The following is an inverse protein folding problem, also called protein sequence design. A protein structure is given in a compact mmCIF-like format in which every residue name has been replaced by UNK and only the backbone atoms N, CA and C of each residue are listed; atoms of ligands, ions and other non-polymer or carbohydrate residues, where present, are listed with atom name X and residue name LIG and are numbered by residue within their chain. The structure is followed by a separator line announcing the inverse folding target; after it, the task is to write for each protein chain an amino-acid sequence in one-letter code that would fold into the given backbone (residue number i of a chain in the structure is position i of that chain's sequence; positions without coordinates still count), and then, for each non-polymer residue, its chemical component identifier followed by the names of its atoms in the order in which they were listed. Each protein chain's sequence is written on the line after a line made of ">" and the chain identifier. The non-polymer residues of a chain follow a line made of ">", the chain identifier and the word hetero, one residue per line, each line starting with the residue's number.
data_IF_768305499838
#
_entry.id   IF_768305499838
#
_cell.length_a   1.000
_cell.length_b   1.000
_cell.length_c   1.000
_cell.angle_alpha   90.00
_cell.angle_beta   90.00
_cell.angle_gamma   90.00
#
_symmetry.space_group_name_H-M   'P 1'
#
loop_
_entity.id
_entity.type
_entity.pdbx_description
1 polymer ?
#
# COMPACT_ATOMS: atom_id res chain seq x y z
N UNK A 1 8.48 2.91 -25.13
CA UNK A 1 7.65 1.40 -24.24
C UNK A 1 6.99 1.72 -23.64
N UNK A 2 5.72 0.61 -23.26
CA UNK A 2 4.58 1.05 -22.34
C UNK A 2 5.19 0.84 -20.83
N UNK A 3 5.71 1.81 -20.30
CA UNK A 3 6.36 1.18 -18.81
C UNK A 3 5.05 1.76 -17.41
N UNK A 4 4.87 1.04 -16.78
CA UNK A 4 4.18 1.60 -15.70
C UNK A 4 4.61 1.69 -14.89
N UNK A 5 3.87 2.15 -13.64
CA UNK A 5 3.93 2.25 -12.58
C UNK A 5 4.66 1.44 -11.72
N UNK A 6 3.45 -0.06 -12.33
CA UNK A 6 4.00 -1.15 -11.98
C UNK A 6 5.42 -2.01 -11.72
N UNK A 7 5.73 -1.23 -12.65
CA UNK A 7 7.43 -1.96 -12.94
C UNK A 7 8.31 -1.52 -12.32
N UNK A 8 8.08 -0.16 -11.81
CA UNK A 8 8.88 0.74 -10.70
C UNK A 8 9.08 0.10 -9.02
N UNK A 9 7.18 -0.26 -8.81
CA UNK A 9 7.06 -1.25 -7.73
C UNK A 9 7.66 -2.48 -7.63
N UNK A 10 7.76 -3.48 -8.94
CA UNK A 10 8.74 -4.28 -8.87
C UNK A 10 9.85 -4.48 -8.37
N UNK A 11 10.71 -3.44 -9.44
CA UNK A 11 12.45 -3.21 -9.26
C UNK A 11 12.35 -2.77 -7.61
N UNK A 12 11.35 -2.29 -6.55
CA UNK A 12 11.92 -1.91 -5.73
C UNK A 12 11.23 -2.90 -4.34
N UNK A 13 11.44 -4.32 -5.10
CA UNK A 13 10.68 -5.53 -4.02
C UNK A 13 9.60 -5.48 -3.62
N UNK A 14 8.71 -4.87 -4.18
CA UNK A 14 7.03 -5.14 -3.40
C UNK A 14 6.90 -6.55 -4.74
N UNK A 15 5.79 -7.05 -3.70
CA UNK A 15 5.38 -7.74 -3.86
C UNK A 15 4.05 -7.21 -5.16
N UNK A 16 3.95 -7.71 -6.49
CA UNK A 16 2.55 -7.28 -7.14
C UNK A 16 1.77 -8.06 -7.85
N UNK A 17 0.67 -8.01 -7.82
CA UNK A 17 -0.62 -8.78 -8.76
C UNK A 17 -1.29 -7.72 -9.19
N UNK A 18 -1.74 -8.25 -10.33
CA UNK A 18 -3.08 -7.58 -10.96
C UNK A 18 -3.86 -9.24 -11.27
N UNK A 19 -4.98 -8.96 -10.31
CA UNK A 19 -5.90 -10.42 -10.70
C UNK A 19 -7.59 -9.65 -10.94
N UNK A 20 -7.49 -9.53 -12.58
CA UNK A 20 -8.87 -9.36 -12.90
C UNK A 20 -9.73 -10.28 -13.19
N UNK A 21 -10.90 -10.23 -13.19
CA UNK A 21 -12.12 -10.96 -13.40
C UNK A 21 -12.00 -11.40 -14.97
N UNK A 22 -11.71 -10.08 -15.93
CA UNK A 22 -11.86 -10.27 -16.72
C UNK A 22 -10.54 -9.43 -17.84
N UNK A 23 -9.60 -9.95 -18.48
CA UNK A 23 -8.37 -9.78 -19.32
C UNK A 23 -8.74 -8.42 -20.02
N UNK A 24 -9.17 -7.45 -19.62
CA UNK A 24 -9.58 -6.14 -20.36
C UNK A 24 -9.16 -4.70 -19.95
N UNK A 25 -8.35 -4.28 -18.94
CA UNK A 25 -8.38 -3.23 -18.21
C UNK A 25 -7.53 -2.22 -19.12
N UNK A 26 -6.62 -3.34 -19.33
CA UNK A 26 -4.94 -2.89 -20.41
C UNK A 26 -5.19 -3.55 -22.39
N UNK A 27 -6.54 -4.30 -22.30
CA UNK A 27 -6.39 -5.14 -23.59
C UNK A 27 -7.28 -5.10 -24.39
N UNK A 28 -8.66 -4.50 -23.76
CA UNK A 28 -9.82 -3.54 -24.31
C UNK A 28 -9.88 -2.15 -24.14
N UNK A 29 -10.34 -1.87 -25.72
CA UNK A 29 -10.76 -2.48 -26.78
C UNK A 29 -9.92 -2.36 -27.71
N UNK A 30 -8.81 -1.84 -28.01
CA UNK A 30 -7.42 -1.60 -29.05
C UNK A 30 -6.51 -1.76 -28.62
N UNK A 31 -6.38 -2.02 -27.05
CA UNK A 31 -4.56 -2.41 -26.89
C UNK A 31 -4.02 -3.55 -26.27
N UNK A 32 -2.84 -3.58 -27.12
CA UNK A 32 -2.19 -4.84 -27.12
C UNK A 32 -1.59 -5.70 -25.50
N UNK A 33 -1.95 -5.16 -24.55
CA UNK A 33 -1.27 -4.93 -23.06
C UNK A 33 -0.12 -4.35 -23.51
N UNK A 34 0.52 -5.36 -22.58
CA UNK A 34 2.12 -5.41 -22.09
C UNK A 34 3.17 -6.29 -22.76
N UNK A 35 4.17 -5.87 -22.80
CA UNK A 35 5.44 -6.70 -24.02
C UNK A 35 5.66 -7.69 -22.77
N UNK A 36 5.79 -7.44 -21.55
CA UNK A 36 6.14 -8.24 -20.50
C UNK A 36 4.74 -8.16 -19.41
N UNK A 37 4.55 -9.06 -18.62
CA UNK A 37 3.87 -9.44 -17.18
C UNK A 37 4.22 -7.71 -16.80
N UNK A 38 3.02 -7.28 -16.51
CA UNK A 38 2.58 -5.72 -15.15
C UNK A 38 3.47 -6.08 -14.05
N UNK A 39 3.24 -7.11 -13.33
CA UNK A 39 3.47 -7.53 -12.13
C UNK A 39 3.70 -9.20 -11.72
N UNK A 40 4.59 -9.07 -10.39
CA UNK A 40 5.28 -10.67 -10.20
C UNK A 40 3.87 -11.77 -10.44
N UNK A 41 2.52 -11.33 -9.91
CA UNK A 41 1.72 -12.53 -9.75
C UNK A 41 0.62 -11.74 -11.29
N UNK A 42 0.06 -12.31 -12.17
CA UNK A 42 -0.04 -11.93 -13.14
C UNK A 42 -1.78 -13.01 -13.41
N UNK A 43 -2.77 -13.04 -13.17
CA UNK A 43 -3.78 -13.85 -13.24
C UNK A 43 -4.69 -13.91 -14.33
N UNK A 44 -4.40 -13.07 -15.21
CA UNK A 44 -4.80 -13.22 -16.97
C UNK A 44 -4.87 -14.80 -17.44
N UNK A 45 -4.08 -15.10 -17.28
CA UNK A 45 -3.80 -16.67 -17.98
C UNK A 45 -5.09 -17.83 -17.33
N UNK A 46 -5.88 -17.63 -15.63
CA UNK A 46 -6.46 -18.09 -14.68
C UNK A 46 -7.85 -17.73 -15.52
N UNK A 47 -7.82 -16.51 -15.93
CA UNK A 47 -9.33 -16.04 -16.48
C UNK A 47 -9.24 -16.52 -18.01
N UNK A 48 -8.36 -16.43 -19.15
CA UNK A 48 -8.35 -16.81 -20.28
C UNK A 48 -8.99 -18.14 -20.62
N UNK A 49 -7.88 -19.11 -20.08
CA UNK A 49 -7.99 -20.14 -20.61
C UNK A 49 -8.91 -21.15 -20.41
N UNK A 50 -10.05 -20.66 -18.99
CA UNK A 50 -11.31 -21.43 -19.13
C UNK A 50 -11.75 -21.26 -20.55
N UNK A 51 -11.92 -20.14 -21.05
CA UNK A 51 -12.66 -19.50 -21.82
C UNK A 51 -11.72 -20.14 -23.38
N UNK A 52 -11.27 -21.09 -23.85
CA UNK A 52 -11.04 -21.89 -25.06
C UNK A 52 -12.02 -22.95 -24.99
N UNK A 53 -12.86 -22.95 -26.01
CA UNK A 53 -13.39 -23.76 -26.44
C UNK A 53 -13.22 -25.38 -26.11
N UNK A 54 -12.26 -25.83 -26.19
CA UNK A 54 -11.68 -26.99 -26.25
C UNK A 54 -11.51 -27.58 -24.92
N UNK A 55 -11.34 -26.78 -23.84
CA UNK A 55 -11.29 -26.77 -22.54
C UNK A 55 -12.49 -26.48 -21.82
N UNK A 56 -13.26 -25.52 -22.10
CA UNK A 56 -14.19 -24.76 -21.11
C UNK A 56 -15.28 -25.68 -20.37
N UNK A 57 -15.47 -26.93 -21.29
CA UNK A 57 -16.41 -27.97 -20.41
C UNK A 57 -15.37 -28.81 -19.53
N UNK A 58 -14.76 -28.73 -19.22
CA UNK A 58 -13.69 -29.35 -18.39
C UNK A 58 -13.70 -28.60 -17.09
N UNK A 59 -13.44 -27.35 -17.67
CA UNK A 59 -13.21 -26.23 -16.04
C UNK A 59 -14.24 -26.22 -15.88
N UNK A 60 -15.30 -25.53 -16.39
CA UNK A 60 -17.22 -25.72 -15.90
C UNK A 60 -17.32 -26.67 -15.25
N UNK A 61 -17.41 -27.88 -15.60
CA UNK A 61 -17.52 -29.29 -14.81
C UNK A 61 -16.69 -29.44 -13.43
N UNK A 62 -15.69 -29.46 -13.76
CA UNK A 62 -14.22 -30.19 -12.50
C UNK A 62 -14.21 -28.61 -11.69
N UNK A 63 -14.04 -27.82 -12.77
CA UNK A 63 -13.25 -26.60 -11.72
C UNK A 63 -13.97 -25.38 -11.03
N UNK A 64 -15.59 -25.28 -11.70
CA UNK A 64 -16.55 -24.35 -11.66
C UNK A 64 -17.37 -24.97 -10.78
N UNK A 65 -18.35 -25.50 -11.00
CA UNK A 65 -19.92 -26.49 -10.98
C UNK A 65 -19.39 -27.28 -10.40
N UNK A 66 -17.80 -28.20 -10.20
CA UNK A 66 -17.75 -29.31 -9.69
C UNK A 66 -17.32 -28.94 -8.09
N UNK A 67 -16.70 -27.85 -8.04
CA UNK A 67 -16.30 -27.04 -6.80
C UNK A 67 -17.56 -25.92 -6.30
N UNK A 68 -18.12 -25.19 -6.89
CA UNK A 68 -19.34 -24.48 -6.40
C UNK A 68 -19.12 -23.31 -6.39
N UNK A 69 -18.40 -23.15 -7.09
CA UNK A 69 -17.49 -22.20 -7.22
C UNK A 69 -17.78 -21.18 -9.27
N UNK A 70 -17.68 -19.59 -8.61
CA UNK A 70 -17.81 -18.97 -10.11
C UNK A 70 -16.05 -18.05 -10.11
N UNK A 71 -15.80 -17.77 -11.35
CA UNK A 71 -15.24 -17.35 -12.30
C UNK A 71 -14.30 -16.09 -11.29
N UNK A 72 -15.19 -15.01 -10.14
CA UNK A 72 -14.91 -14.16 -9.07
C UNK A 72 -14.12 -14.60 -8.14
N UNK A 73 -15.07 -16.23 -7.76
CA UNK A 73 -14.46 -16.94 -6.78
C UNK A 73 -12.97 -17.34 -7.05
N UNK A 74 -12.04 -17.43 -7.98
CA UNK A 74 -10.95 -18.23 -8.51
C UNK A 74 -10.24 -16.97 -8.45
N UNK A 75 -10.74 -15.77 -8.69
CA UNK A 75 -9.67 -14.17 -8.42
C UNK A 75 -9.52 -14.16 -6.67
N UNK A 76 -10.72 -14.25 -6.55
CA UNK A 76 -10.42 -13.90 -4.81
C UNK A 76 -9.69 -15.18 -4.16
N UNK A 77 -9.49 -16.10 -4.27
CA UNK A 77 -8.15 -16.75 -4.01
C UNK A 77 -7.37 -16.80 -3.94
N UNK A 78 -7.25 -16.27 -5.50
CA UNK A 78 -5.92 -16.34 -6.32
C UNK A 78 -5.28 -14.98 -5.52
N UNK A 79 -5.91 -13.99 -4.98
CA UNK A 79 -5.40 -13.01 -4.63
C UNK A 79 -5.89 -12.97 -2.93
N UNK A 80 -6.32 -13.99 -2.04
CA UNK A 80 -6.60 -13.96 -1.02
C UNK A 80 -5.12 -15.14 -0.43
N UNK A 81 -4.44 -16.26 -1.24
CA UNK A 81 -3.05 -16.61 -1.59
C UNK A 81 -2.45 -16.02 -1.41
N UNK A 82 -2.26 -14.48 -2.82
CA UNK A 82 -1.11 -14.09 -2.80
C UNK A 82 -0.83 -13.09 -0.99
N UNK A 83 -2.09 -12.46 -0.58
CA UNK A 83 -1.87 -11.40 0.52
C UNK A 83 -1.63 -12.28 1.20
N UNK A 84 -1.46 -13.74 1.76
CA UNK A 84 -1.05 -14.54 2.79
C UNK A 84 0.06 -15.21 2.57
N UNK A 85 0.78 -15.58 1.29
CA UNK A 85 1.80 -15.93 1.07
C UNK A 85 3.15 -15.04 1.12
N UNK A 86 2.89 -13.61 0.52
CA UNK A 86 3.75 -12.30 0.93
C UNK A 86 3.06 -11.68 2.16
N UNK A 87 2.80 -11.84 3.01
CA UNK A 87 2.49 -11.28 4.37
C UNK A 87 4.32 -11.30 5.15
N UNK A 88 4.25 -9.57 5.64
CA UNK A 88 5.46 -8.97 6.32
C UNK A 88 5.56 -8.43 4.74
N UNK A 89 5.64 -8.63 3.55
CA UNK A 89 6.31 -7.60 2.46
C UNK A 89 5.51 -7.14 1.54
N UNK A 90 6.15 -5.64 1.70
CA UNK A 90 5.38 -4.28 0.99
C UNK A 90 4.56 -4.88 -0.06
N UNK A 91 3.29 -5.26 -0.77
CA UNK A 91 2.73 -5.20 -1.84
C UNK A 91 2.26 -3.85 -2.79
N UNK A 92 2.17 -4.15 -3.84
CA UNK A 92 1.78 -2.99 -4.84
C UNK A 92 0.25 -4.20 -5.53
N UNK A 93 -1.11 -3.69 -5.38
CA UNK A 93 -1.63 -4.27 -5.79
C UNK A 93 -2.68 -3.02 -6.68
N UNK A 94 -3.03 -3.25 -7.81
CA UNK A 94 -4.04 -2.40 -8.65
C UNK A 94 -5.18 -3.16 -9.07
N UNK A 95 -6.04 -2.44 -8.47
CA UNK A 95 -7.92 -2.59 -8.36
C UNK A 95 -8.51 -1.90 -9.30
N UNK A 96 -9.18 -2.28 -9.76
CA UNK A 96 -10.43 -1.67 -10.99
C UNK A 96 -11.87 -1.70 -10.39
N UNK A 97 -11.93 -0.43 -9.92
CA UNK A 97 -13.71 -0.14 -9.09
C UNK A 97 -14.61 0.17 -10.11
N UNK A 98 -15.57 -0.60 -10.17
CA UNK A 98 -16.75 0.24 -10.31
C UNK A 98 -17.57 0.03 -9.73
N UNK A 99 -18.84 1.07 -9.70
CA UNK A 99 -19.82 1.58 -9.72
C UNK A 99 -21.25 1.53 -10.69
N UNK A 100 -21.96 0.75 -10.63
CA UNK A 100 -22.73 0.65 -11.02
C UNK A 100 -24.16 0.52 -10.38
N UNK A 101 -24.88 2.25 -10.83
CA UNK A 101 -26.20 2.56 -10.20
C UNK A 101 -27.05 1.99 -10.82
N UNK A 102 -28.56 1.55 -9.88
CA UNK A 102 -29.63 1.38 -10.66
C UNK A 102 -30.39 2.05 -10.99
N UNK A 103 -31.47 1.41 -11.66
CA UNK A 103 -31.77 2.35 -12.94
C UNK A 103 -32.54 3.87 -12.30
N UNK A 104 -33.82 3.18 -11.53
CA UNK A 104 -34.33 4.13 -11.04
C UNK A 104 -33.63 5.09 -9.86
N UNK A 105 -32.42 5.05 -9.57
CA UNK A 105 -31.51 6.19 -8.88
C UNK A 105 -30.79 6.68 -9.94
N UNK A 106 -30.46 6.41 -11.03
CA UNK A 106 -30.09 7.45 -11.87
C UNK A 106 -30.24 8.64 -12.52
N UNK A 107 -31.75 8.97 -11.91
CA UNK A 107 -32.43 10.24 -12.03
C UNK A 107 -32.19 11.14 -10.57
N UNK A 108 -31.53 10.87 -9.74
CA UNK A 108 -31.10 11.52 -9.02
C UNK A 108 -29.80 12.34 -9.15
N UNK A 109 -30.17 13.44 -9.77
CA UNK A 109 -28.99 14.05 -9.97
C UNK A 109 -27.89 14.44 -9.02
N UNK A 110 -28.05 14.63 -7.84
CA UNK A 110 -26.76 15.15 -6.71
C UNK A 110 -26.06 13.73 -6.54
N UNK A 111 -27.17 12.79 -6.77
CA UNK A 111 -25.92 11.21 -6.69
C UNK A 111 -25.26 11.09 -7.77
N UNK A 112 -25.60 11.29 -9.14
CA UNK A 112 -24.94 11.25 -9.95
C UNK A 112 -23.42 12.09 -10.11
N UNK A 113 -24.13 13.33 -9.88
CA UNK A 113 -22.95 14.20 -9.28
C UNK A 113 -21.88 14.66 -8.72
N UNK A 114 -22.65 13.94 -7.36
CA UNK A 114 -21.73 13.09 -6.32
C UNK A 114 -20.62 11.89 -7.09
N UNK A 115 -20.95 10.91 -7.45
CA UNK A 115 -19.97 9.71 -8.18
C UNK A 115 -19.10 10.20 -9.10
N UNK A 116 -19.61 11.42 -10.16
CA UNK A 116 -18.58 11.77 -11.20
C UNK A 116 -17.63 13.06 -10.32
N UNK A 117 -18.12 13.20 -9.99
CA UNK A 117 -17.05 14.21 -9.17
C UNK A 117 -15.79 13.65 -8.25
N UNK A 118 -16.46 12.44 -7.34
CA UNK A 118 -15.95 11.98 -6.59
C UNK A 118 -15.17 10.49 -7.32
N UNK A 119 -15.09 9.87 -8.31
CA UNK A 119 -14.26 9.49 -9.59
C UNK A 119 -13.17 9.87 -9.61
N UNK A 120 -12.89 11.23 -9.28
CA UNK A 120 -11.58 11.97 -9.58
C UNK A 120 -11.34 12.74 -8.55
N UNK A 121 -11.25 11.72 -7.24
CA UNK A 121 -10.70 12.03 -6.19
C UNK A 121 -10.33 11.11 -5.13
N UNK A 122 -8.92 11.77 -4.78
CA UNK A 122 -8.22 10.60 -3.82
C UNK A 122 -8.95 10.11 -2.56
N UNK A 123 -9.07 8.36 -2.98
CA UNK A 123 -9.67 7.90 -2.27
C UNK A 123 -8.91 6.53 -2.06
N UNK A 124 -9.52 6.11 -0.87
CA UNK A 124 -8.75 4.83 -0.44
C UNK A 124 -10.29 3.83 -0.59
N UNK A 125 -9.58 1.94 0.32
CA UNK A 125 -10.38 1.41 0.98
C UNK A 125 -11.23 1.13 1.89
N UNK A 126 -10.56 2.42 2.69
CA UNK A 126 -12.00 2.88 3.83
C UNK A 126 -13.21 3.61 3.37
N UNK A 127 -12.96 4.24 2.38
CA UNK A 127 -13.96 4.91 1.40
C UNK A 127 -15.25 4.29 1.08
N UNK A 128 -14.72 2.95 0.35
CA UNK A 128 -15.54 1.71 0.24
C UNK A 128 -15.92 1.10 1.00
N UNK A 129 -15.69 0.93 2.56
CA UNK A 129 -16.15 0.49 3.54
C UNK A 129 -17.48 1.37 4.33
N UNK A 130 -16.88 2.58 4.08
CA UNK A 130 -17.94 3.57 4.51
C UNK A 130 -19.30 3.85 3.29
N UNK A 131 -18.52 4.04 1.80
CA UNK A 131 -19.82 3.53 1.08
C UNK A 131 -20.94 2.52 1.49
N UNK A 132 -20.19 1.35 1.72
CA UNK A 132 -21.10 0.39 1.67
C UNK A 132 -22.12 0.12 3.28
N UNK A 133 -21.43 0.82 4.17
CA UNK A 133 -21.55 1.00 5.94
C UNK A 133 -23.13 1.67 5.79
N UNK A 134 -22.80 2.75 4.78
CA UNK A 134 -23.89 4.37 4.48
C UNK A 134 -25.15 3.30 3.95
N UNK A 135 -24.50 2.57 2.60
CA UNK A 135 -25.92 2.15 1.95
C UNK A 135 -26.87 1.39 2.89
N UNK A 136 -25.79 0.34 3.99
CA UNK A 136 -26.68 -0.10 4.65
C UNK A 136 -27.10 -0.13 6.11
N UNK A 137 -26.67 1.57 6.27
CA UNK A 137 -27.14 1.93 7.27
C UNK A 137 -28.23 3.50 7.34
N UNK A 138 -27.81 3.90 6.16
CA UNK A 138 -28.28 5.54 6.23
C UNK A 138 -29.17 5.58 4.86
N UNK A 139 -28.48 5.74 3.73
CA UNK A 139 -29.18 5.46 2.23
C UNK A 139 -30.25 4.95 2.48
N UNK A 140 -30.15 3.93 2.49
CA UNK A 140 -31.74 3.39 2.95
C UNK A 140 -32.65 3.71 3.13
N UNK A 141 -32.51 3.71 4.56
CA UNK A 141 -34.04 4.93 5.29
C UNK A 141 -33.89 5.71 5.15
N UNK A 142 -33.01 6.85 4.62
CA UNK A 142 -33.69 8.07 3.82
C UNK A 142 -34.08 8.03 2.28
N UNK A 143 -34.71 6.76 1.91
CA UNK A 143 -35.15 6.08 0.59
C UNK A 143 -33.65 6.89 -0.78
N UNK A 144 -32.70 7.04 -0.42
CA UNK A 144 -31.76 7.51 -1.17
C UNK A 144 -32.20 8.39 -1.97
N UNK A 145 -32.68 9.19 -1.09
CA UNK A 145 -32.92 10.73 -1.35
C UNK A 145 -32.08 12.22 -0.68
N UNK A 146 -30.71 11.41 0.53
CA UNK A 146 -30.02 12.70 1.08
C UNK A 146 -28.85 11.85 0.47
N UNK A 147 -27.87 13.10 0.24
CA UNK A 147 -26.54 12.97 -0.22
C UNK A 147 -25.79 13.96 -0.01
N UNK A 148 -26.44 14.88 1.04
CA UNK A 148 -24.84 15.40 1.28
C UNK A 148 -23.66 14.92 2.47
N UNK A 149 -22.76 15.66 2.91
CA UNK A 149 -22.06 14.86 3.58
C UNK A 149 -22.51 14.56 4.82
N UNK A 150 -21.91 13.13 5.63
CA UNK A 150 -22.23 12.56 6.58
C UNK A 150 -20.68 12.31 7.09
N UNK A 151 -20.66 12.84 8.46
CA UNK A 151 -19.57 12.43 8.89
C UNK A 151 -19.90 11.00 10.15
N UNK A 152 -19.03 10.01 10.07
CA UNK A 152 -19.28 8.90 10.37
C UNK A 152 -18.18 8.39 11.36
N UNK A 153 -18.16 10.12 12.53
CA UNK A 153 -17.40 9.57 13.90
C UNK A 153 -18.11 8.92 15.20
N UNK A 154 -19.48 8.90 14.62
CA UNK A 154 -20.62 8.29 15.66
C UNK A 154 -19.62 6.80 15.64
N UNK A 155 -19.88 6.19 14.58
CA UNK A 155 -19.82 4.75 13.79
C UNK A 155 -18.29 4.42 14.52
N UNK A 156 -17.29 4.96 13.61
CA UNK A 156 -16.22 4.82 13.76
C UNK A 156 -15.07 5.48 14.20
N UNK A 157 -15.73 6.30 15.00
CA UNK A 157 -14.88 7.06 16.34
C UNK A 157 -14.66 8.43 15.39
N UNK A 158 -13.90 9.73 15.47
CA UNK A 158 -13.53 10.30 15.75
C UNK A 158 -12.30 10.70 14.38
N UNK A 159 -11.83 9.40 14.39
CA UNK A 159 -10.28 9.79 13.54
C UNK A 159 -10.82 8.82 12.08
N UNK A 160 -11.79 7.53 12.43
CA UNK A 160 -11.24 6.61 10.96
C UNK A 160 -13.22 7.35 10.84
N UNK A 161 -13.69 7.48 11.03
CA UNK A 161 -14.98 7.89 10.95
C UNK A 161 -15.14 9.41 10.65
N UNK A 162 -14.72 10.45 10.90
CA UNK A 162 -14.36 12.07 10.80
C UNK A 162 -13.58 12.42 9.51
N UNK A 163 -12.27 12.36 9.72
CA UNK A 163 -11.27 12.74 8.56
C UNK A 163 -10.83 11.76 7.37
N UNK A 164 -10.66 10.10 8.07
CA UNK A 164 -10.10 8.73 7.06
C UNK A 164 -11.28 7.98 6.27
N UNK A 165 -12.38 7.99 6.52
CA UNK A 165 -13.97 7.41 6.06
C UNK A 165 -14.78 8.18 5.43
N UNK A 166 -14.78 8.23 4.14
CA UNK A 166 -15.45 9.02 3.39
C UNK A 166 -16.80 8.22 2.33
N UNK A 167 -18.26 8.03 2.44
CA UNK A 167 -18.84 7.36 1.47
C UNK A 167 -19.10 7.97 -0.16
N UNK A 168 -18.47 7.47 -0.97
CA UNK A 168 -18.43 7.94 -2.13
C UNK A 168 -19.43 8.17 -3.01
N UNK A 169 -20.91 8.05 -2.31
CA UNK A 169 -21.87 8.61 -2.51
C UNK A 169 -22.22 9.66 -2.08
N UNK A 170 -21.55 10.33 -1.45
CA UNK A 170 -21.35 11.79 -1.08
C UNK A 170 -20.17 12.45 -1.21
N UNK A 171 -20.57 14.14 -0.75
CA UNK A 171 -19.17 14.75 -1.63
C UNK A 171 -17.97 14.72 -0.74
N UNK A 172 -16.91 13.92 -1.69
CA UNK A 172 -15.56 14.13 -0.75
C UNK A 172 -14.77 15.64 -1.75
N UNK A 173 -14.31 16.09 -0.66
CA UNK A 173 -13.52 17.47 -0.80
C UNK A 173 -11.81 17.07 -1.44
N UNK A 174 -11.53 18.28 -2.88
CA UNK A 174 -10.80 17.88 -3.64
C UNK A 174 -9.00 17.94 -3.05
N UNK A 175 -8.95 18.75 -2.21
CA UNK A 175 -7.26 18.70 -1.19
C UNK A 175 -7.49 17.68 -0.33
N UNK A 176 -7.90 16.18 -0.65
CA UNK A 176 -7.96 15.37 0.54
C UNK A 176 -6.32 14.81 0.33
N UNK A 177 -5.47 14.71 1.80
CA UNK A 177 -4.65 14.57 1.35
C UNK A 177 -4.10 13.34 1.90
N UNK A 178 -2.72 12.37 1.63
CA UNK A 178 -2.67 10.81 2.30
C UNK A 178 -2.79 11.23 4.13
N UNK A 179 -2.60 12.81 5.08
CA UNK A 179 -2.86 12.37 6.27
C UNK A 179 -3.88 12.53 6.77
N UNK A 180 -5.06 13.14 6.15
CA UNK A 180 -6.79 13.35 6.19
C UNK A 180 -7.33 11.80 6.07
N UNK A 181 -6.14 10.78 4.94
CA UNK A 181 -6.57 9.45 5.14
C UNK A 181 -5.84 8.40 6.00
N UNK A 182 -5.18 8.86 6.53
CA UNK A 182 -4.48 7.99 7.49
C UNK A 182 -3.15 7.85 6.82
N UNK A 183 -2.64 7.33 5.59
CA UNK A 183 -2.30 6.96 4.49
C UNK A 183 -0.86 7.50 5.03
N UNK A 184 0.19 6.45 5.64
CA UNK A 184 1.39 6.75 5.87
C UNK A 184 2.21 6.98 4.80
N UNK A 185 3.14 8.04 5.35
CA UNK A 185 4.34 9.26 4.05
C UNK A 185 5.05 8.12 2.89
N UNK A 186 5.29 7.13 3.82
CA UNK A 186 6.41 5.96 3.00
C UNK A 186 4.96 5.24 1.91
N UNK A 187 3.92 5.07 1.90
CA UNK A 187 3.07 4.98 0.79
C UNK A 187 2.16 5.54 0.31
N UNK A 188 2.02 7.11 0.26
CA UNK A 188 1.51 8.23 -0.37
C UNK A 188 2.16 8.12 -1.68
N UNK A 189 0.63 8.26 -2.77
CA UNK A 189 1.48 7.99 -4.11
C UNK A 189 1.97 9.57 -4.57
N UNK A 190 1.37 10.98 -3.64
CA UNK A 190 1.75 12.10 -4.08
C UNK A 190 3.34 11.90 -4.00
N UNK A 191 3.82 12.25 -5.35
CA UNK A 191 5.66 12.31 -5.26
C UNK A 191 5.69 13.56 -4.76
N UNK A 192 6.47 13.40 -3.65
CA UNK A 192 7.15 14.56 -2.89
C UNK A 192 8.68 14.57 -3.99
N UNK A 193 9.04 15.74 -4.33
CA UNK A 193 10.38 16.20 -5.04
C UNK A 193 11.23 16.21 -3.93
N UNK A 194 12.05 15.18 -3.59
CA UNK A 194 13.76 15.17 -2.74
C UNK A 194 14.94 15.81 -3.69
N UNK A 195 15.42 16.41 -2.87
CA UNK A 195 16.75 17.25 -3.30
C UNK A 195 17.58 16.42 -2.50
N UNK A 196 18.30 16.29 -3.29
CA UNK A 196 20.27 15.26 -2.49
C UNK A 196 20.82 16.46 -1.82
N UNK A 197 21.16 15.92 -0.39
CA UNK A 197 22.05 17.01 0.13
C UNK A 197 23.46 16.45 -0.40
N UNK A 198 24.46 16.83 -0.74
CA UNK A 198 25.55 16.70 -1.04
C UNK A 198 27.05 16.61 -0.40
N UNK A 199 26.59 17.35 0.86
CA UNK A 199 27.89 17.53 2.18
C UNK A 199 27.05 16.84 3.19
N UNK A 200 27.38 15.36 3.61
CA UNK A 200 26.51 14.42 4.12
C UNK A 200 27.47 14.88 5.69
N UNK A 201 28.32 15.54 5.78
CA UNK A 201 29.17 16.00 6.93
C UNK A 201 28.55 17.32 7.97
N UNK A 202 27.27 17.46 7.10
CA UNK A 202 26.32 18.57 7.61
C UNK A 202 26.17 17.74 8.93
N UNK A 203 26.25 18.21 10.13
CA UNK A 203 26.11 17.81 11.55
C UNK A 203 24.90 17.56 11.62
N UNK A 204 23.81 17.73 11.41
CA UNK A 204 22.18 17.01 11.20
C UNK A 204 22.24 15.60 10.47
N UNK A 205 22.82 15.44 9.40
CA UNK A 205 22.51 14.58 8.76
C UNK A 205 23.30 13.39 9.12
N UNK A 206 24.71 13.23 9.78
CA UNK A 206 25.18 12.22 10.41
C UNK A 206 24.78 11.86 11.98
N UNK A 207 23.36 13.09 12.82
CA UNK A 207 22.69 13.26 13.87
C UNK A 207 21.58 11.69 13.39
N UNK A 208 20.94 12.43 12.97
CA UNK A 208 20.15 11.71 12.12
C UNK A 208 20.00 10.38 11.65
N UNK A 209 21.17 10.26 11.09
CA UNK A 209 21.36 8.18 10.68
C UNK A 209 21.90 7.91 11.75
N UNK A 210 22.49 8.28 12.70
CA UNK A 210 23.15 7.80 14.30
C UNK A 210 21.12 7.41 14.75
N UNK A 211 20.71 8.32 14.98
CA UNK A 211 19.20 8.31 15.53
C UNK A 211 18.34 6.73 14.80
N UNK A 212 18.74 7.05 13.47
CA UNK A 212 17.89 5.59 13.34
C UNK A 212 18.28 4.29 13.74
N UNK A 213 19.62 4.27 13.57
CA UNK A 213 20.60 2.86 14.24
C UNK A 213 19.98 3.14 15.61
N UNK A 214 20.27 4.11 16.35
CA UNK A 214 19.77 4.33 18.15
C UNK A 214 18.29 3.72 17.64
N UNK A 215 17.15 4.31 17.82
CA UNK A 215 15.76 3.66 17.15
C UNK A 215 15.24 2.39 16.80
N UNK A 216 16.51 1.50 15.43
CA UNK A 216 17.22 0.02 15.88
C UNK A 216 16.78 -0.79 16.61
N UNK A 217 17.86 -0.10 17.73
CA UNK A 217 18.54 -0.94 18.90
C UNK A 217 17.36 -0.92 20.04
N UNK A 218 16.41 0.60 20.39
CA UNK A 218 15.80 0.56 21.39
C UNK A 218 14.68 -0.70 21.30
N UNK A 219 13.90 -0.34 19.45
CA UNK A 219 13.06 -1.25 19.16
C UNK A 219 13.31 -3.10 19.32
N UNK A 220 14.72 -3.46 18.99
CA UNK A 220 14.78 -4.83 19.54
C UNK A 220 14.88 -5.36 21.10
N UNK A 221 15.44 -3.83 21.82
CA UNK A 221 15.67 -4.04 22.95
C UNK A 221 13.98 -4.18 23.64
N UNK A 222 13.37 -3.25 23.20
CA UNK A 222 11.81 -2.83 23.72
C UNK A 222 11.08 -4.31 23.34
N UNK A 223 11.30 -4.97 22.40
CA UNK A 223 11.18 -6.67 21.97
C UNK A 223 11.78 -7.68 22.53
N UNK A 224 12.66 -7.61 23.73
CA UNK A 224 13.22 -7.99 24.54
C UNK A 224 14.30 -9.45 23.67
N UNK A 225 14.12 -8.91 22.17
CA UNK A 225 15.44 -9.61 21.47
C UNK A 225 16.85 -9.18 21.82
N UNK A 226 17.70 -8.02 22.02
CA UNK A 226 18.58 -7.65 22.40
C UNK A 226 19.67 -8.85 22.55
N UNK A 227 19.16 -9.66 23.89
CA UNK A 227 19.75 -11.15 23.77
C UNK A 227 20.30 -12.05 22.47
N UNK A 228 19.78 -11.87 21.48
CA UNK A 228 19.49 -12.57 20.50
C UNK A 228 20.23 -12.50 19.05
N UNK A 229 19.53 -10.21 18.71
CA UNK A 229 20.13 -10.28 17.91
C UNK A 229 21.71 -9.42 18.30
N UNK A 230 22.53 -8.96 17.43
CA UNK A 230 23.36 -8.33 18.14
C UNK A 230 23.30 -6.75 17.98
N UNK A 231 23.95 -5.87 19.09
CA UNK A 231 23.70 -4.47 18.76
C UNK A 231 24.12 -3.82 17.22
N UNK A 232 23.62 -3.14 16.87
CA UNK A 232 24.22 -2.09 15.43
C UNK A 232 24.71 -0.51 15.42
N UNK A 233 25.57 -0.80 14.43
CA UNK A 233 25.96 0.66 14.63
C UNK A 233 26.24 1.72 13.38
N UNK A 234 26.14 2.70 14.04
CA UNK A 234 26.23 3.50 12.49
C UNK A 234 27.66 3.29 11.58
N UNK A 235 27.81 2.75 10.68
CA UNK A 235 28.85 2.58 9.92
C UNK A 235 28.98 3.71 9.01
N UNK A 236 28.48 4.21 8.43
CA UNK A 236 28.42 5.06 7.07
C UNK A 236 26.80 5.80 6.98
N UNK A 237 26.46 7.12 6.15
CA UNK A 237 25.07 7.74 5.46
C UNK A 237 25.54 7.32 4.07
N UNK A 238 24.42 6.44 3.30
CA UNK A 238 24.43 6.09 2.21
C UNK A 238 24.03 7.54 1.92
N UNK A 239 23.05 7.89 1.80
CA UNK A 239 22.45 9.20 1.39
C UNK A 239 21.73 10.22 2.24
N UNK A 240 21.37 11.11 1.68
CA UNK A 240 20.56 11.82 2.28
C UNK A 240 19.46 12.71 1.58
N UNK A 241 18.69 12.93 1.69
CA UNK A 241 17.48 13.85 0.53
C UNK A 241 16.70 14.77 1.45
N UNK A 242 16.59 16.00 0.79
CA UNK A 242 15.60 17.37 1.85
C UNK A 242 14.70 17.46 0.68
N UNK A 243 13.54 17.90 1.64
CA UNK A 243 12.01 18.42 1.06
C UNK A 243 12.53 20.50 1.18
N UNK A 244 12.07 20.95 -0.40
CA UNK A 244 12.76 22.41 0.07
C UNK A 244 11.37 22.85 1.04
N UNK A 245 11.75 23.95 1.83
CA UNK A 245 10.66 24.96 2.56
C UNK A 245 10.27 23.12 4.05
N UNK A 246 10.75 22.16 3.70
CA UNK A 246 10.13 21.31 4.87
C UNK A 246 11.14 20.93 6.05
N UNK A 247 11.23 21.05 7.15
CA UNK A 247 12.05 20.10 7.85
C UNK A 247 12.07 19.06 7.91
N UNK A 248 12.14 18.22 6.81
CA UNK A 248 11.70 17.03 6.77
C UNK A 248 13.52 16.15 6.21
N UNK A 249 13.87 15.00 6.25
CA UNK A 249 14.60 14.37 5.65
C UNK A 249 14.51 12.82 5.40
N UNK A 250 15.19 12.48 4.38
CA UNK A 250 14.77 10.94 4.00
C UNK A 250 16.37 10.45 3.84
N UNK A 251 17.22 9.50 4.94
CA UNK A 251 18.10 9.00 5.51
C UNK A 251 18.27 7.71 5.00
N UNK A 252 19.52 7.34 4.27
CA UNK A 252 19.73 5.81 4.24
C UNK A 252 20.65 5.52 5.16
N UNK A 253 21.06 4.91 6.30
CA UNK A 253 22.20 4.76 6.99
C UNK A 253 22.20 3.04 7.04
N UNK A 254 24.09 3.46 7.00
CA UNK A 254 24.47 1.48 6.56
C UNK A 254 24.92 1.40 7.80
N UNK A 255 24.44 0.29 8.81
CA UNK A 255 25.09 -0.25 9.88
C UNK A 255 25.94 -1.29 9.78
N UNK A 256 26.52 -1.46 10.74
CA UNK A 256 27.73 -2.45 11.56
C UNK A 256 27.08 -3.26 12.44
N UNK A 257 27.35 -4.76 12.48
CA UNK A 257 28.22 -5.39 11.92
C UNK A 257 27.05 -5.90 10.66
N UNK A 258 26.06 -5.59 10.43
CA UNK A 258 25.03 -6.68 9.28
C UNK A 258 25.22 -5.88 7.88
N UNK A 259 25.77 -5.09 7.54
CA UNK A 259 26.34 -3.97 6.46
C UNK A 259 24.96 -3.57 5.98
N UNK A 260 24.29 -3.28 7.04
CA UNK A 260 22.50 -3.27 6.92
C UNK A 260 22.06 -1.65 6.32
N UNK A 261 21.65 -0.95 5.16
CA UNK A 261 20.96 -0.13 4.83
C UNK A 261 19.71 -0.27 4.60
N UNK A 262 19.42 0.60 5.91
CA UNK A 262 17.94 1.32 6.42
C UNK A 262 17.84 3.37 6.19
N UNK A 263 16.27 2.59 5.45
CA UNK A 263 15.64 3.85 5.22
C UNK A 263 14.68 4.63 5.87
N UNK A 264 14.88 5.59 6.40
CA UNK A 264 13.66 6.29 7.39
C UNK A 264 13.44 7.79 6.95
N UNK A 265 12.24 8.51 6.77
CA UNK A 265 12.16 9.62 6.90
C UNK A 265 11.97 10.52 8.34
N UNK A 266 12.49 11.54 8.65
CA UNK A 266 12.43 12.19 9.77
C UNK A 266 12.33 13.35 9.50
N UNK A 267 11.53 13.64 10.90
CA UNK A 267 11.10 15.46 10.74
C UNK A 267 12.26 16.00 12.14
N UNK A 268 13.25 16.75 11.41
CA UNK A 268 13.66 17.81 12.03
C UNK A 268 13.19 18.93 12.97
N UNK A 269 12.92 19.12 14.34
CA UNK A 269 12.50 19.65 15.01
C UNK A 269 13.69 20.55 15.69
N UNK A 270 13.58 21.34 16.24
CA UNK A 270 14.99 22.40 16.51
C UNK A 270 15.60 21.55 17.33
N UNK A 271 15.73 20.66 18.31
CA UNK A 271 16.78 20.12 19.12
C UNK A 271 16.78 18.55 19.14
N UNK A 272 15.57 18.11 18.26
CA UNK A 272 15.55 16.51 18.28
C UNK A 272 15.23 15.97 16.88
N UNK A 273 15.34 14.89 16.22
CA UNK A 273 14.36 14.15 15.95
C UNK A 273 13.39 13.45 15.69
N UNK A 274 12.40 12.93 14.95
CA UNK A 274 11.07 12.51 15.30
C UNK A 274 11.38 11.35 13.64
N UNK A 275 11.29 10.32 13.73
CA UNK A 275 10.73 9.41 12.81
C UNK A 275 9.27 9.20 12.60
N UNK A 276 9.33 9.54 11.17
CA UNK A 276 7.59 9.82 10.78
C UNK A 276 7.23 8.69 9.82
N UNK A 277 8.27 7.59 9.39
CA UNK A 277 8.16 6.40 8.38
C UNK A 277 8.53 5.35 9.30
N UNK A 278 7.95 4.13 9.13
CA UNK A 278 8.64 2.63 9.18
C UNK A 278 9.95 2.68 8.83
N UNK A 279 11.08 2.45 9.80
CA UNK A 279 12.82 2.02 9.21
C UNK A 279 12.28 0.84 8.62
N UNK A 280 12.90 1.22 7.06
CA UNK A 280 12.80 -0.10 6.42
C UNK A 280 13.84 -0.38 6.01
N UNK A 281 14.74 -1.62 5.72
CA UNK A 281 15.81 -2.21 5.29
C UNK A 281 15.60 -2.14 3.53
N UNK A 282 16.70 -1.47 3.33
CA UNK A 282 16.83 -1.44 1.39
C UNK A 282 17.42 -2.39 0.74
N UNK A 283 18.25 -3.07 1.32
CA UNK A 283 18.85 -3.86 0.97
C UNK A 283 18.74 -5.55 1.41
N UNK A 284 19.09 -6.38 1.01
CA UNK A 284 19.37 -7.93 1.16
C UNK A 284 19.46 -8.38 2.48
N UNK A 285 19.16 -9.19 2.86
CA UNK A 285 19.40 -9.57 4.23
C UNK A 285 19.87 -11.40 4.12
N UNK A 286 18.74 -12.14 3.51
CA UNK A 286 19.60 -13.56 3.73
C UNK A 286 19.39 -14.48 5.03
N UNK A 287 20.34 -15.10 5.17
CA UNK A 287 20.24 -15.81 6.20
C UNK A 287 20.56 -15.07 7.65
N UNK A 288 20.91 -13.93 7.93
CA UNK A 288 21.68 -12.74 8.94
C UNK A 288 20.60 -12.72 10.10
N UNK A 289 18.99 -13.35 10.03
CA UNK A 289 18.10 -12.67 10.91
C UNK A 289 17.27 -13.78 11.12
N UNK A 290 18.05 -15.35 11.01
CA UNK A 290 17.88 -16.84 11.19
C UNK A 290 16.79 -17.31 12.44
N UNK A 291 17.37 -16.21 13.24
CA UNK A 291 16.91 -16.42 14.40
C UNK A 291 15.34 -15.64 14.93
N UNK A 292 15.10 -15.36 14.21
CA UNK A 292 14.01 -14.66 14.39
C UNK A 292 13.11 -14.78 13.76
N UNK A 293 11.96 -15.38 13.98
CA UNK A 293 10.46 -15.24 13.18
C UNK A 293 9.48 -14.31 13.14
N UNK A 294 9.45 -12.81 14.22
CA UNK A 294 8.72 -11.64 13.78
C UNK A 294 8.85 -11.28 12.51
N UNK A 295 8.60 -11.15 11.49
CA UNK A 295 8.75 -10.29 10.55
C UNK A 295 8.92 -9.26 10.13
N UNK A 296 8.08 -8.46 11.74
CA UNK A 296 8.45 -6.81 11.56
C UNK A 296 9.90 -6.45 12.40
N UNK A 297 10.37 -7.27 13.07
CA UNK A 297 11.77 -7.58 13.67
C UNK A 297 12.82 -7.73 12.88
N UNK A 298 12.59 -9.42 11.68
CA UNK A 298 13.54 -10.14 11.13
C UNK A 298 14.28 -9.18 9.90
N UNK A 299 13.93 -8.09 9.61
CA UNK A 299 14.86 -7.43 8.74
C UNK A 299 16.06 -6.02 9.69
N UNK A 300 15.66 -5.97 10.89
CA UNK A 300 16.04 -4.95 12.02
C UNK A 300 17.14 -5.91 12.71
N UNK A 301 16.97 -7.12 13.10
CA UNK A 301 18.35 -8.03 13.57
C UNK A 301 19.07 -8.79 12.82
N UNK A 302 20.10 -8.93 13.22
CA UNK A 302 21.20 -9.89 12.80
C UNK A 302 21.64 -10.34 14.19
N UNK A 303 21.60 -12.06 13.88
CA UNK A 303 21.67 -12.85 14.91
C UNK A 303 23.08 -12.94 15.21
N UNK A 304 22.92 -13.24 16.62
CA UNK A 304 24.31 -13.44 17.30
C UNK A 304 25.15 -14.60 16.60
N UNK A 305 24.71 -15.47 16.70
CA UNK A 305 25.12 -16.97 16.30
C UNK A 305 24.84 -16.77 14.51
N UNK A 306 26.00 -17.21 14.05
CA UNK A 306 25.54 -16.97 12.42
C UNK A 306 25.67 -18.50 11.97
#
# INVERSE_FOLDING_TARGET
>A
MNETVTYDFINQSYASIMAEDWPSMFTWPNCKGFHKAPTDHYGSALVLRPDEQEVKKDFDIHFYEGECQEDYHKIMDFSDKFLNEYNGISKFVLLWLTVAVPQYLRSNEQLMLNLKKNSRRHTSHYDIYATLYDIARYARKESFQKWDEHDFSKEFGKVRGGIRAKSILRPIQYDRTCEDMEIPDEYCICEKKWYKIDDIRIENVTKAAQFIIDKINDCLKAKHVDGICERLYLKEVVSAQSINQQPLLKIVAKASPNEGMYEAQLLKKDDYFQIITRIIRVNSYGNQSHCMQDEDIRPLCYCRQQ
#
